data_IF_180657260754
#
_entry.id   IF_180657260754
#
_cell.length_a   1.000
_cell.length_b   1.000
_cell.length_c   1.000
_cell.angle_alpha   90.00
_cell.angle_beta   90.00
_cell.angle_gamma   90.00
#
_symmetry.space_group_name_H-M   'P 1'
#
loop_
_entity.id
_entity.type
_entity.pdbx_description
1 polymer ?
#
# COMPACT_ATOMS: atom_id res chain seq x y z
N UNK A 1 -15.45 -21.15 12.89
CA UNK A 1 -15.81 -19.32 12.66
C UNK A 1 -14.57 -19.38 11.65
N UNK A 2 -15.13 -18.48 10.25
CA UNK A 2 -14.49 -17.99 9.50
C UNK A 2 -13.51 -16.51 9.85
N UNK A 3 -12.04 -16.67 9.73
CA UNK A 3 -11.31 -15.73 9.81
C UNK A 3 -10.91 -14.67 9.20
N UNK A 4 -11.92 -14.42 7.91
CA UNK A 4 -11.56 -14.11 6.62
C UNK A 4 -13.71 -13.45 6.96
N UNK A 5 -13.33 -12.03 6.34
CA UNK A 5 -14.70 -11.55 6.40
C UNK A 5 -14.32 -10.31 4.64
N UNK A 6 -15.40 -11.00 3.91
CA UNK A 6 -15.58 -10.04 2.09
C UNK A 6 -16.00 -9.46 2.53
N UNK A 7 -15.08 -8.13 2.08
CA UNK A 7 -16.44 -6.72 1.44
C UNK A 7 -16.31 -6.63 0.11
N UNK A 8 -17.34 -6.21 -0.65
CA UNK A 8 -17.44 -5.58 -1.86
C UNK A 8 -17.59 -4.33 -2.00
N UNK A 9 -16.60 -3.07 -2.92
CA UNK A 9 -16.98 -1.84 -2.48
C UNK A 9 -15.09 -1.24 -3.26
N UNK A 10 -16.07 0.00 -3.31
CA UNK A 10 -14.27 0.74 -3.77
C UNK A 10 -13.31 1.37 -2.80
N UNK A 11 -12.70 0.45 -3.01
CA UNK A 11 -11.05 0.42 -1.52
C UNK A 11 -11.19 2.62 -1.17
N UNK A 12 -11.56 2.83 -2.27
CA UNK A 12 -11.83 4.56 -1.86
C UNK A 12 -12.70 4.98 -1.07
N UNK A 13 -13.27 4.51 -0.29
CA UNK A 13 -14.76 4.36 0.53
C UNK A 13 -14.22 3.57 1.66
N UNK A 14 -13.19 3.27 1.84
CA UNK A 14 -12.88 2.63 3.07
C UNK A 14 -13.90 2.71 4.23
N UNK A 15 -13.81 3.67 4.95
CA UNK A 15 -14.44 4.35 6.38
C UNK A 15 -15.97 3.53 6.38
N UNK A 16 -16.64 3.79 4.96
CA UNK A 16 -18.08 3.65 4.94
C UNK A 16 -18.38 2.00 4.80
N UNK A 17 -17.10 0.95 4.11
CA UNK A 17 -17.36 -0.31 3.98
C UNK A 17 -16.64 -1.24 5.27
N UNK A 18 -16.42 -0.89 6.08
CA UNK A 18 -15.66 -1.36 7.12
C UNK A 18 -16.68 -1.27 8.31
N UNK A 19 -17.10 -2.18 9.38
CA UNK A 19 -18.10 -2.08 10.02
C UNK A 19 -17.15 -1.59 11.86
N UNK A 20 -16.08 -1.26 11.31
CA UNK A 20 -15.54 -0.85 12.54
C UNK A 20 -14.15 -0.16 11.95
N UNK A 21 -13.34 0.76 12.65
CA UNK A 21 -12.22 1.06 12.64
C UNK A 21 -10.87 -0.20 12.98
N UNK A 22 -10.13 -0.67 12.06
CA UNK A 22 -9.20 -1.54 11.94
C UNK A 22 -7.86 -1.05 12.29
N UNK A 23 -6.87 -2.35 13.09
CA UNK A 23 -5.77 -2.26 13.27
C UNK A 23 -4.66 -1.79 12.17
N UNK A 24 -4.47 -2.31 11.24
CA UNK A 24 -3.65 -2.40 10.06
C UNK A 24 -4.94 -2.16 8.71
N UNK A 25 -4.11 -1.39 7.62
CA UNK A 25 -4.52 -1.28 6.30
C UNK A 25 -3.36 -1.89 5.81
N UNK A 26 -3.55 -3.25 4.70
CA UNK A 26 -2.27 -3.50 3.98
C UNK A 26 -3.03 -2.73 2.51
N UNK A 27 -2.11 -2.35 1.47
CA UNK A 27 -2.22 -2.46 0.14
C UNK A 27 -1.08 -3.09 -0.38
N UNK A 28 -1.03 -4.50 -1.13
CA UNK A 28 -0.36 -4.98 -1.71
C UNK A 28 -0.17 -5.05 -3.44
N UNK A 29 0.69 -4.45 -3.81
CA UNK A 29 0.74 -4.11 -5.23
C UNK A 29 -0.13 -3.92 -5.58
N UNK A 30 -0.96 -2.83 -4.92
CA UNK A 30 -2.21 -2.20 -6.37
C UNK A 30 -2.01 -0.71 -6.11
N UNK A 31 -1.27 0.20 -5.35
CA UNK A 31 -1.30 1.36 -4.74
C UNK A 31 -1.01 2.24 -5.74
N UNK A 32 -0.44 1.64 -6.93
CA UNK A 32 0.27 2.70 -8.22
C UNK A 32 -0.28 2.33 -9.27
N UNK A 33 -1.92 1.89 -9.01
CA UNK A 33 -2.66 2.23 -10.25
C UNK A 33 -4.06 2.68 -9.62
N UNK A 34 -3.87 3.29 -7.96
CA UNK A 34 -4.96 3.95 -7.83
C UNK A 34 -4.85 5.53 -7.82
N UNK A 35 -5.81 5.84 -9.21
CA UNK A 35 -6.31 7.24 -9.28
C UNK A 35 -6.20 8.48 -8.82
N UNK A 36 -6.71 8.30 -7.29
CA UNK A 36 -7.02 8.99 -6.56
C UNK A 36 -6.11 8.69 -4.86
N UNK A 37 -4.84 8.40 -5.19
CA UNK A 37 -4.01 7.99 -3.88
C UNK A 37 -4.67 9.12 -2.74
N UNK A 38 -4.35 10.20 -2.86
CA UNK A 38 -4.69 11.35 -1.70
C UNK A 38 -5.78 10.89 -0.76
N UNK A 39 -6.95 10.62 -1.81
CA UNK A 39 -8.24 10.25 -1.16
C UNK A 39 -8.45 9.22 -0.40
N UNK A 40 -7.63 7.75 -1.00
CA UNK A 40 -7.32 6.47 -0.43
C UNK A 40 -6.79 6.77 0.53
N UNK A 41 -5.88 7.53 0.96
CA UNK A 41 -4.79 7.48 2.10
C UNK A 41 -5.35 8.17 3.65
N UNK A 42 -6.20 9.33 3.09
CA UNK A 42 -7.35 9.89 3.92
C UNK A 42 -8.39 9.13 4.65
N UNK A 43 -8.96 8.31 3.61
CA UNK A 43 -9.89 7.22 4.16
C UNK A 43 -9.04 5.83 4.76
N UNK A 44 -8.08 5.46 4.28
CA UNK A 44 -6.84 4.87 5.11
C UNK A 44 -6.83 4.95 6.81
N UNK A 45 -6.31 6.57 6.99
CA UNK A 45 -5.75 7.24 8.33
C UNK A 45 -7.30 7.30 9.14
N UNK A 46 -8.35 7.53 8.56
CA UNK A 46 -9.72 7.31 9.19
C UNK A 46 -9.90 6.02 9.15
N UNK A 47 -9.72 5.06 9.20
CA UNK A 47 -10.50 3.84 9.16
C UNK A 47 -9.12 3.14 10.47
N UNK A 48 -8.35 3.55 10.65
CA UNK A 48 -7.44 2.56 11.71
C UNK A 48 -8.06 3.44 12.80
N UNK A 49 -7.76 2.44 13.79
CA UNK A 49 -7.67 2.91 15.28
C UNK A 49 -6.20 4.01 15.45
N UNK A 50 -6.17 4.70 16.81
CA UNK A 50 -4.75 5.68 16.64
C UNK A 50 -3.78 4.59 17.59
N UNK A 51 -2.74 4.94 16.61
CA UNK A 51 -1.44 3.85 17.31
C UNK A 51 -1.34 3.03 16.18
N UNK A 52 -1.74 2.70 15.27
CA UNK A 52 -2.16 1.69 14.09
C UNK A 52 -1.55 1.56 12.52
N UNK A 53 -1.07 0.70 12.07
CA UNK A 53 -0.23 0.50 10.60
C UNK A 53 -1.28 1.20 9.37
N UNK A 54 -0.75 1.54 8.64
CA UNK A 54 -0.74 1.62 7.12
C UNK A 54 0.57 1.11 6.28
N UNK A 55 0.45 0.23 5.72
CA UNK A 55 1.61 -0.48 5.11
C UNK A 55 1.04 -0.62 3.43
N UNK A 56 2.15 -0.41 2.94
CA UNK A 56 2.16 -0.50 1.23
C UNK A 56 3.50 -1.39 0.92
N UNK A 57 3.17 -2.48 0.08
CA UNK A 57 3.90 -3.05 -0.34
C UNK A 57 3.83 -2.59 -2.39
N UNK A 58 5.13 -2.57 -2.46
CA UNK A 58 4.85 -2.13 -3.68
C UNK A 58 6.04 -3.23 -4.04
N UNK A 59 6.27 -2.99 -5.60
CA UNK A 59 7.48 -3.50 -6.80
C UNK A 59 8.93 -2.22 -6.46
N UNK A 60 10.13 -2.56 -6.15
CA UNK A 60 11.14 -1.50 -6.52
C UNK A 60 11.16 -1.10 -7.79
N UNK A 61 11.84 0.10 -8.21
CA UNK A 61 11.31 1.02 -9.15
C UNK A 61 12.62 0.39 -10.14
N UNK A 62 12.26 -0.65 -10.74
CA UNK A 62 13.47 -1.11 -11.86
C UNK A 62 12.61 -1.53 -13.22
N UNK A 63 13.24 -1.61 -14.09
CA UNK A 63 12.71 -2.16 -15.24
C UNK A 63 11.96 -3.74 -15.38
N UNK A 64 10.82 -3.86 -15.83
CA UNK A 64 10.14 -4.95 -15.53
C UNK A 64 10.64 -6.17 -15.84
N UNK A 65 11.59 -6.06 -17.21
CA UNK A 65 12.68 -7.24 -17.27
C UNK A 65 13.41 -7.22 -16.54
N UNK A 66 14.06 -6.65 -15.26
CA UNK A 66 14.88 -7.27 -14.66
C UNK A 66 14.71 -7.73 -13.27
N UNK A 67 12.76 -7.41 -13.08
CA UNK A 67 12.67 -7.73 -12.20
C UNK A 67 11.74 -9.27 -12.33
N UNK A 68 12.74 -10.48 -12.28
CA UNK A 68 12.48 -11.83 -13.18
C UNK A 68 12.58 -12.81 -12.16
N UNK A 69 11.61 -13.20 -11.80
CA UNK A 69 11.42 -14.59 -11.29
C UNK A 69 11.57 -16.33 -11.94
N UNK A 70 12.10 -16.86 -11.41
CA UNK A 70 12.23 -18.22 -12.02
C UNK A 70 12.43 -18.25 -13.75
N UNK A 71 12.83 -17.12 -14.35
CA UNK A 71 13.22 -17.01 -15.62
C UNK A 71 12.04 -15.85 -16.28
N UNK A 72 10.87 -15.42 -15.49
CA UNK A 72 9.84 -14.88 -16.21
C UNK A 72 9.43 -13.50 -15.16
N UNK A 73 9.72 -12.00 -16.43
CA UNK A 73 9.24 -10.94 -15.85
C UNK A 73 8.29 -10.77 -14.59
N UNK A 74 8.53 -10.07 -13.88
CA UNK A 74 7.05 -9.55 -13.04
C UNK A 74 7.23 -8.08 -12.81
N UNK A 75 5.46 -8.04 -12.15
CA UNK A 75 5.37 -6.98 -11.65
C UNK A 75 4.74 -6.05 -12.79
N UNK A 76 4.62 -4.20 -12.41
CA UNK A 76 3.65 -3.71 -13.57
C UNK A 76 4.75 -2.98 -14.32
N UNK A 77 4.51 -2.46 -16.10
CA UNK A 77 4.72 -1.61 -16.73
C UNK A 77 5.74 -0.52 -16.06
N UNK A 78 7.16 -0.42 -16.11
CA UNK A 78 7.96 0.38 -15.15
C UNK A 78 7.35 2.15 -15.02
N UNK A 79 6.77 2.52 -15.83
CA UNK A 79 5.85 3.81 -15.79
C UNK A 79 4.80 3.68 -14.94
N UNK A 80 4.36 2.81 -14.19
CA UNK A 80 3.53 2.47 -13.00
C UNK A 80 4.45 1.97 -12.07
N UNK A 81 5.71 1.87 -11.51
CA UNK A 81 6.68 1.74 -10.60
C UNK A 81 6.32 2.72 -10.02
N UNK A 82 6.30 3.00 -8.38
CA UNK A 82 7.23 4.37 -7.94
C UNK A 82 7.91 3.78 -6.92
N UNK A 83 9.09 4.46 -6.88
CA UNK A 83 10.20 4.76 -6.05
C UNK A 83 9.96 4.62 -4.33
N UNK A 84 10.44 4.77 -3.75
CA UNK A 84 10.06 4.62 -2.21
C UNK A 84 9.93 5.75 -1.71
N UNK A 85 10.74 6.87 -2.63
CA UNK A 85 10.52 8.28 -1.99
C UNK A 85 9.34 8.99 -2.41
N UNK A 86 8.55 8.29 -3.92
CA UNK A 86 7.58 9.20 -4.37
C UNK A 86 6.03 8.54 -3.48
N UNK A 87 6.20 6.99 -2.69
CA UNK A 87 5.54 6.46 -2.07
C UNK A 87 5.46 6.87 -0.84
N UNK A 88 6.91 7.37 -0.29
CA UNK A 88 7.02 8.11 1.10
C UNK A 88 6.43 9.27 1.45
N UNK A 89 7.04 10.44 -0.01
CA UNK A 89 6.09 11.79 -0.02
C UNK A 89 4.75 11.57 0.05
N UNK A 90 3.90 10.53 -0.49
CA UNK A 90 2.50 10.36 -0.19
C UNK A 90 2.47 10.24 1.52
N UNK A 91 2.97 9.46 1.44
CA UNK A 91 2.44 8.73 2.88
C UNK A 91 2.49 9.75 4.03
N UNK A 92 3.67 10.70 3.79
CA UNK A 92 4.44 12.05 5.27
C UNK A 92 2.89 12.73 5.23
N UNK A 93 1.97 12.73 4.04
CA UNK A 93 1.27 13.93 4.66
C UNK A 93 -0.08 13.82 5.61
N UNK A 94 0.22 12.66 6.01
CA UNK A 94 -0.85 12.23 7.47
C UNK A 94 -0.05 11.42 8.16
N UNK A 95 1.05 10.54 8.05
CA UNK A 95 1.88 9.84 8.85
C UNK A 95 2.87 10.39 9.26
N UNK A 96 3.46 10.76 10.30
CA UNK A 96 4.80 11.04 10.85
C UNK A 96 5.75 10.15 11.17
N UNK A 97 5.67 9.30 11.13
CA UNK A 97 6.34 7.99 11.26
C UNK A 97 6.55 7.05 10.38
N UNK A 98 7.03 7.03 8.82
CA UNK A 98 7.39 5.73 8.22
C UNK A 98 8.62 5.20 7.90
N UNK A 99 8.27 3.89 8.29
CA UNK A 99 9.64 2.99 8.04
C UNK A 99 9.57 2.58 6.75
N UNK A 100 10.81 2.23 6.13
CA UNK A 100 11.29 1.46 5.13
C UNK A 100 11.72 0.04 5.51
N UNK A 101 10.92 -1.15 5.02
CA UNK A 101 11.68 -2.28 4.83
C UNK A 101 11.75 -3.00 3.04
N UNK A 102 13.26 -3.56 3.19
CA UNK A 102 13.16 -4.00 2.25
C UNK A 102 12.72 -5.44 2.38
N UNK A 103 12.39 -6.04 1.33
CA UNK A 103 11.26 -7.29 1.03
C UNK A 103 11.73 -7.44 -0.43
N UNK A 104 13.03 -8.57 -0.27
CA UNK A 104 13.59 -9.08 -1.39
C UNK A 104 12.83 -10.16 -2.13
N UNK A 105 13.00 -10.40 -3.12
CA UNK A 105 13.68 -10.22 -4.25
C UNK A 105 13.87 -8.55 -4.64
N UNK A 106 12.64 -7.51 -5.05
CA UNK A 106 12.10 -7.15 -5.82
C UNK A 106 10.84 -6.31 -5.11
N UNK A 107 10.64 -5.90 -3.96
CA UNK A 107 9.66 -5.53 -3.82
C UNK A 107 10.46 -4.65 -1.76
N UNK A 108 9.46 -3.46 -1.54
CA UNK A 108 9.82 -3.07 -0.85
C UNK A 108 8.27 -2.91 0.00
N UNK A 109 8.77 -2.60 1.29
CA UNK A 109 7.14 -1.70 2.21
C UNK A 109 7.51 -0.19 3.27
N UNK A 110 6.46 0.25 3.10
CA UNK A 110 6.11 1.11 3.69
C UNK A 110 5.47 1.43 4.72
N UNK A 111 6.15 1.53 6.19
CA UNK A 111 4.68 1.78 7.01
C UNK A 111 5.04 2.68 7.96
N UNK A 112 3.42 3.29 7.93
CA UNK A 112 3.70 4.80 8.52
C UNK A 112 2.15 4.09 9.90
N UNK A 113 2.47 4.88 10.75
CA UNK A 113 1.77 4.72 12.01
C UNK A 113 0.92 5.92 12.84
N UNK A 114 -0.51 6.09 12.82
CA UNK A 114 -1.45 7.12 12.47
C UNK A 114 -1.63 7.36 13.86
#
# INVERSE_FOLDING_TARGET
>A
MTNINEIYGDARNLTNLLPEPVDVVLIANTFHVVENMGGLKRQVSQSLRPGRRFIIVNWCDLPKEETTVAGTAHGPPGKLRMSVTETDEIMAEVFDDIHEVDLPPYHYALIGER
#
